data_IF_326002215997
#
_entry.id   IF_326002215997
#
_cell.length_a   1.000
_cell.length_b   1.000
_cell.length_c   1.000
_cell.angle_alpha   90.00
_cell.angle_beta   90.00
_cell.angle_gamma   90.00
#
_symmetry.space_group_name_H-M   'P 1'
#
loop_
_entity.id
_entity.type
_entity.pdbx_description
1 polymer ?
#
# COMPACT_ATOMS: atom_id res chain seq x y z
N UNK A 1 2.80 13.95 2.82
CA UNK A 1 1.35 13.10 2.20
C UNK A 1 0.39 13.77 1.73
N UNK A 2 -0.04 13.42 0.46
CA UNK A 2 -0.74 13.88 -0.42
C UNK A 2 -2.35 13.13 -1.01
N UNK A 3 -3.36 13.76 -0.84
CA UNK A 3 -4.38 12.91 -0.81
C UNK A 3 -5.16 13.86 -1.74
N UNK A 4 -6.37 12.97 -2.17
CA UNK A 4 -7.32 13.37 -3.16
C UNK A 4 -8.98 14.16 -1.86
N UNK A 5 -9.57 14.80 -3.12
CA UNK A 5 -11.14 14.96 -2.23
C UNK A 5 -11.83 14.30 -1.12
N UNK A 6 -11.70 12.96 -1.98
CA UNK A 6 -12.18 11.88 -1.68
C UNK A 6 -11.51 11.00 -0.14
N UNK A 7 -10.41 11.15 0.08
CA UNK A 7 -9.98 10.55 1.07
C UNK A 7 -10.16 11.66 2.15
N UNK A 8 -9.98 13.28 1.84
CA UNK A 8 -10.30 13.97 3.04
C UNK A 8 -11.44 14.27 3.45
N UNK A 9 -12.82 13.71 2.62
CA UNK A 9 -13.75 13.42 3.56
C UNK A 9 -13.86 11.95 3.91
N UNK A 10 -13.47 11.16 3.90
CA UNK A 10 -13.28 9.88 5.11
C UNK A 10 -12.95 10.55 6.21
N UNK A 11 -11.48 11.19 5.94
CA UNK A 11 -10.81 11.49 7.03
C UNK A 11 -11.82 12.40 8.02
N UNK A 12 -12.77 13.54 7.56
CA UNK A 12 -13.45 13.99 8.08
C UNK A 12 -14.77 13.21 8.87
N UNK A 13 -14.75 12.08 8.37
CA UNK A 13 -16.00 11.20 8.92
C UNK A 13 -15.55 10.16 9.66
N UNK A 14 -14.21 9.35 9.86
CA UNK A 14 -13.29 8.79 10.46
C UNK A 14 -12.98 9.22 12.10
N UNK A 15 -13.31 11.01 12.24
CA UNK A 15 -13.20 11.62 13.58
C UNK A 15 -14.73 11.69 14.61
N UNK A 16 -15.35 11.46 13.93
CA UNK A 16 -17.25 11.24 14.27
C UNK A 16 -17.15 9.34 14.72
N UNK A 17 -16.25 8.22 14.35
CA UNK A 17 -16.76 6.86 14.67
C UNK A 17 -16.41 6.22 15.60
N UNK A 18 -16.52 6.46 16.72
CA UNK A 18 -16.24 5.83 18.37
C UNK A 18 -16.54 4.16 18.47
N UNK A 19 -16.46 3.11 17.67
CA UNK A 19 -16.55 1.85 17.97
C UNK A 19 -15.31 1.03 18.71
N UNK A 20 -16.19 -0.05 19.79
CA UNK A 20 -14.96 -0.69 19.99
C UNK A 20 -15.36 -1.93 19.23
N UNK A 21 -14.10 -2.44 18.55
CA UNK A 21 -13.77 -3.84 17.74
C UNK A 21 -12.63 -4.34 18.03
N UNK A 22 -12.50 -5.40 18.62
CA UNK A 22 -11.61 -6.92 18.90
C UNK A 22 -11.04 -7.11 17.34
N UNK A 23 -9.39 -6.95 17.52
CA UNK A 23 -8.66 -7.28 16.34
C UNK A 23 -7.69 -8.43 16.79
N UNK A 24 -7.93 -9.60 15.74
CA UNK A 24 -6.70 -10.52 16.57
C UNK A 24 -5.34 -9.99 15.56
N UNK A 25 -4.44 -9.36 16.27
CA UNK A 25 -2.99 -9.08 15.82
C UNK A 25 -2.22 -9.74 14.90
N UNK A 26 -2.37 -11.18 15.46
CA UNK A 26 -1.83 -12.56 14.84
C UNK A 26 -1.95 -12.41 13.40
N UNK A 27 -3.05 -12.24 12.96
CA UNK A 27 -3.39 -11.85 11.61
C UNK A 27 -3.13 -10.94 10.95
N UNK A 28 -2.64 -9.94 11.65
CA UNK A 28 -2.42 -8.40 10.76
C UNK A 28 -0.78 -8.03 11.06
N UNK A 29 -0.28 -8.88 12.42
CA UNK A 29 1.42 -8.40 12.27
C UNK A 29 2.14 -8.45 11.47
N UNK A 30 2.43 -9.35 10.50
CA UNK A 30 3.28 -9.55 9.35
C UNK A 30 2.91 -8.44 8.21
N UNK A 31 1.74 -7.32 8.45
CA UNK A 31 1.62 -5.85 7.52
C UNK A 31 1.41 -5.44 8.50
N UNK A 32 1.31 -4.98 9.25
CA UNK A 32 1.49 -3.91 10.58
C UNK A 32 3.34 -3.51 10.45
N UNK A 33 3.76 -4.84 10.51
CA UNK A 33 5.26 -5.02 10.77
C UNK A 33 5.78 -5.53 9.28
N UNK A 34 6.53 -5.31 8.30
CA UNK A 34 6.68 -5.54 7.21
C UNK A 34 7.45 -6.14 7.19
N UNK A 35 8.11 -7.28 6.52
CA UNK A 35 9.79 -7.43 5.71
C UNK A 35 9.72 -7.22 4.60
N UNK A 36 10.51 -6.65 4.26
CA UNK A 36 11.17 -5.77 2.75
C UNK A 36 12.43 -6.90 2.36
N UNK A 37 12.01 -7.30 1.00
CA UNK A 37 13.17 -8.09 0.37
C UNK A 37 13.83 -7.61 -0.92
N UNK A 38 14.91 -7.76 -1.61
CA UNK A 38 15.30 -7.41 -2.56
C UNK A 38 15.01 -8.42 -3.49
N UNK A 39 14.49 -8.37 -5.29
CA UNK A 39 14.64 -9.07 -6.08
C UNK A 39 14.73 -8.81 -6.95
N UNK A 40 15.65 -9.32 -8.16
CA UNK A 40 16.06 -8.62 -9.46
C UNK A 40 15.64 -7.14 -9.85
N UNK A 41 15.99 -6.57 -8.48
CA UNK A 41 16.16 -4.81 -8.37
C UNK A 41 15.21 -4.39 -8.19
N UNK A 42 14.13 -5.00 -7.55
CA UNK A 42 12.30 -4.77 -7.31
C UNK A 42 13.17 -4.74 -5.35
N UNK A 43 12.15 -4.16 -4.90
CA UNK A 43 11.53 -4.34 -3.36
C UNK A 43 10.48 -5.00 -3.24
N UNK A 44 10.54 -5.93 -2.51
CA UNK A 44 9.18 -6.50 -2.49
C UNK A 44 8.60 -6.88 -0.98
N UNK A 45 7.51 -7.09 -1.16
CA UNK A 45 7.15 -7.22 0.62
C UNK A 45 6.74 -8.78 0.69
N UNK A 46 7.43 -9.37 1.91
CA UNK A 46 7.40 -10.68 2.02
C UNK A 46 5.78 -11.08 2.32
N UNK A 47 5.61 -12.07 1.67
CA UNK A 47 3.85 -12.42 1.17
C UNK A 47 4.30 -14.08 2.05
N UNK A 48 3.39 -14.41 2.13
CA UNK A 48 2.75 -16.23 1.68
C UNK A 48 3.31 -16.70 0.77
N UNK A 49 2.70 -16.00 -0.38
CA UNK A 49 3.14 -16.28 -2.22
C UNK A 49 4.57 -16.46 -2.68
N UNK A 50 5.29 -16.04 -1.66
CA UNK A 50 7.42 -15.64 -2.16
C UNK A 50 7.85 -16.91 -2.63
N UNK A 51 6.96 -18.12 -2.90
CA UNK A 51 7.54 -19.28 -3.38
C UNK A 51 7.43 -19.11 -4.72
N UNK A 52 7.10 -18.62 -5.65
CA UNK A 52 6.32 -18.78 -7.02
C UNK A 52 7.75 -17.40 -7.85
N UNK A 53 8.37 -16.63 -7.18
CA UNK A 53 9.29 -15.95 -7.91
C UNK A 53 10.24 -16.62 -8.82
N UNK A 54 9.88 -15.96 -10.06
CA UNK A 54 10.98 -16.74 -11.23
C UNK A 54 12.31 -15.78 -10.48
N UNK A 55 13.64 -16.39 -11.35
CA UNK A 55 15.03 -15.84 -11.07
C UNK A 55 15.36 -14.39 -11.45
N UNK A 56 14.66 -13.81 -12.81
CA UNK A 56 14.51 -12.52 -12.80
C UNK A 56 13.28 -11.41 -13.11
N UNK A 57 13.44 -10.37 -13.05
CA UNK A 57 12.13 -10.20 -14.06
C UNK A 57 12.21 -10.03 -15.30
N UNK A 58 10.60 -10.43 -16.03
CA UNK A 58 10.68 -10.49 -17.75
C UNK A 58 9.20 -9.76 -17.77
N UNK A 59 9.70 -8.35 -18.36
CA UNK A 59 8.30 -8.20 -18.89
C UNK A 59 7.40 -8.19 -19.71
N UNK A 60 5.72 -8.37 -19.71
CA UNK A 60 5.04 -8.70 -20.42
C UNK A 60 4.19 -7.89 -20.83
N UNK A 61 2.91 -8.22 -21.95
CA UNK A 61 1.50 -6.86 -21.74
C UNK A 61 0.58 -6.17 -20.91
N UNK A 62 0.92 -7.27 -19.34
CA UNK A 62 -0.43 -6.91 -18.23
C UNK A 62 1.10 -5.86 -17.38
N UNK A 63 2.47 -6.70 -17.56
CA UNK A 63 3.24 -6.24 -16.20
C UNK A 63 4.55 -5.41 -17.16
N UNK A 64 4.75 -4.11 -18.01
CA UNK A 64 5.67 -4.00 -18.90
C UNK A 64 6.97 -3.66 -18.37
N UNK A 65 7.04 -3.13 -16.87
CA UNK A 65 8.10 -2.36 -16.55
C UNK A 65 8.18 -3.20 -14.59
N UNK A 66 9.40 -2.74 -14.28
CA UNK A 66 9.61 -3.42 -12.57
C UNK A 66 8.73 -2.27 -11.81
N UNK A 67 8.18 -1.12 -11.90
CA UNK A 67 7.03 -0.11 -11.30
C UNK A 67 5.40 -0.98 -10.89
N UNK A 68 5.29 -1.63 -12.73
CA UNK A 68 4.23 -2.30 -12.10
C UNK A 68 4.22 -3.37 -11.85
N UNK A 69 5.16 -4.25 -11.85
CA UNK A 69 5.33 -5.17 -10.97
C UNK A 69 5.90 -5.17 -9.72
N UNK A 70 6.44 -4.26 -8.94
CA UNK A 70 6.13 -4.02 -7.68
C UNK A 70 4.95 -3.05 -7.02
N UNK A 71 4.40 -2.72 -7.98
CA UNK A 71 2.95 -1.98 -7.61
C UNK A 71 1.88 -3.23 -7.59
N UNK A 72 1.80 -4.03 -8.35
CA UNK A 72 1.31 -5.44 -8.50
C UNK A 72 1.34 -6.28 -7.33
N UNK A 73 2.71 -6.40 -7.21
CA UNK A 73 3.09 -7.23 -5.74
C UNK A 73 2.85 -7.16 -4.50
N UNK A 74 3.07 -6.13 -4.11
CA UNK A 74 3.16 -5.34 -3.00
C UNK A 74 1.75 -4.83 -2.43
N UNK A 75 0.51 -4.91 -3.54
CA UNK A 75 -0.99 -5.35 -3.01
C UNK A 75 -1.13 -6.02 -1.74
N UNK A 76 -1.96 -5.13 -1.01
CA UNK A 76 -2.26 -6.04 0.17
C UNK A 76 -3.48 -5.39 0.16
N UNK A 77 -4.96 -6.27 -0.26
CA UNK A 77 -6.14 -6.10 0.68
C UNK A 77 -6.75 -6.08 2.02
N UNK A 78 -6.81 -4.81 2.60
CA UNK A 78 -6.37 -5.13 4.60
C UNK A 78 -7.66 -6.21 5.01
N UNK A 79 -8.63 -5.80 4.06
CA UNK A 79 -9.99 -6.36 4.01
C UNK A 79 -9.84 -7.91 4.56
N UNK A 80 -9.19 -8.54 3.86
CA UNK A 80 -8.76 -10.09 3.64
C UNK A 80 -8.28 -10.66 4.83
N UNK A 81 -8.28 -9.56 5.55
CA UNK A 81 -7.12 -10.00 7.38
C UNK A 81 -8.32 -10.10 8.31
N UNK A 82 -9.88 -9.12 8.14
CA UNK A 82 -9.98 -9.01 8.75
C UNK A 82 -11.78 -9.61 8.67
N UNK A 83 -12.51 -9.84 9.67
CA UNK A 83 -13.75 -10.49 9.51
C UNK A 83 -15.16 -9.60 9.66
N UNK A 84 -15.77 -10.12 8.89
CA UNK A 84 -16.61 -9.37 7.43
C UNK A 84 -17.84 -8.40 8.39
N UNK A 85 -17.40 -8.65 9.97
CA UNK A 85 -18.24 -7.57 10.88
C UNK A 85 -17.49 -6.27 10.74
N UNK A 86 -16.19 -6.45 10.81
CA UNK A 86 -15.63 -5.03 11.08
C UNK A 86 -16.07 -3.82 10.03
N UNK A 87 -16.55 -2.91 10.72
CA UNK A 87 -16.59 -1.91 9.90
C UNK A 87 -15.55 -1.18 8.51
N UNK A 88 -15.29 -0.73 7.60
CA UNK A 88 -14.50 -0.64 6.78
C UNK A 88 -13.75 0.91 6.75
N UNK A 89 -14.16 2.06 7.86
CA UNK A 89 -13.89 2.96 8.54
C UNK A 89 -12.60 2.40 9.62
N UNK A 90 -12.75 1.61 10.35
CA UNK A 90 -12.06 0.91 10.97
C UNK A 90 -10.92 0.85 10.73
N UNK A 91 -10.70 0.01 9.70
CA UNK A 91 -10.07 -1.18 8.71
C UNK A 91 -8.98 0.11 7.77
N UNK A 92 -9.51 1.03 7.28
CA UNK A 92 -8.84 2.13 6.91
C UNK A 92 -7.57 3.59 7.76
N UNK A 93 -8.72 3.48 8.88
CA UNK A 93 -7.36 3.82 10.25
C UNK A 93 -6.18 3.07 10.63
N UNK A 94 -6.56 1.82 10.66
CA UNK A 94 -5.18 0.86 10.24
C UNK A 94 -4.41 1.02 9.50
N UNK A 95 -5.34 1.04 7.96
CA UNK A 95 -4.77 1.18 7.11
C UNK A 95 -3.79 2.07 7.20
N UNK A 96 -3.69 3.47 7.07
CA UNK A 96 -3.25 4.80 7.40
C UNK A 96 -2.42 4.35 8.45
N UNK A 97 -2.56 4.06 9.88
CA UNK A 97 -1.11 3.53 10.51
C UNK A 97 -0.29 2.43 9.94
N UNK A 98 -0.61 1.05 9.31
CA UNK A 98 0.05 1.10 8.74
C UNK A 98 1.16 1.08 7.36
N UNK A 99 0.34 2.14 6.45
CA UNK A 99 1.24 2.32 5.12
C UNK A 99 2.40 3.44 6.11
N UNK A 100 2.16 4.25 7.30
CA UNK A 100 3.16 5.26 8.02
C UNK A 100 4.29 4.17 8.56
N UNK A 101 4.12 2.91 8.97
CA UNK A 101 4.93 2.14 9.27
C UNK A 101 5.86 1.80 8.28
N UNK A 102 5.47 1.38 6.92
CA UNK A 102 5.90 0.55 5.96
C UNK A 102 6.63 1.56 5.71
N UNK A 103 6.34 3.83 5.52
CA UNK A 103 7.19 4.22 4.79
C UNK A 103 8.95 4.34 5.99
N UNK A 104 8.25 4.14 7.16
CA UNK A 104 9.17 4.33 8.17
C UNK A 104 10.17 2.77 8.09
N UNK A 105 9.61 1.74 7.81
CA UNK A 105 10.79 1.05 8.04
C UNK A 105 11.68 0.86 6.76
N UNK A 106 10.92 1.35 5.37
CA UNK A 106 11.74 1.48 4.62
C UNK A 106 12.63 2.41 4.03
N UNK A 107 12.55 3.31 4.67
CA UNK A 107 13.23 4.53 5.40
C UNK A 107 14.31 3.92 6.16
N UNK A 108 14.41 3.46 6.94
CA UNK A 108 15.38 2.76 7.61
C UNK A 108 16.20 1.86 7.09
N UNK A 109 15.59 1.13 6.62
CA UNK A 109 16.40 -0.24 5.49
C UNK A 109 17.20 0.15 4.53
N UNK A 110 16.33 1.47 3.97
CA UNK A 110 17.10 1.40 2.26
C UNK A 110 17.66 3.11 2.63
N UNK A 111 18.11 3.67 3.60
CA UNK A 111 18.88 4.48 4.21
C UNK A 111 18.48 5.76 3.44
N UNK A 112 17.45 5.88 2.71
CA UNK A 112 17.19 7.03 1.82
C UNK A 112 17.61 7.12 0.14
N UNK A 113 18.64 5.68 0.02
CA UNK A 113 18.88 5.75 -1.36
C UNK A 113 18.10 5.44 -2.30
N UNK A 114 16.86 5.23 -1.75
CA UNK A 114 16.03 4.64 -2.85
C UNK A 114 14.47 5.50 -2.57
N UNK A 115 13.97 6.34 -3.22
CA UNK A 115 12.90 6.66 -3.36
C UNK A 115 11.72 5.96 -3.52
N UNK A 116 10.20 5.78 -2.93
CA UNK A 116 9.12 5.23 -2.97
C UNK A 116 7.88 6.14 -2.83
N UNK A 117 7.01 5.15 -3.35
CA UNK A 117 5.48 6.06 -3.44
C UNK A 117 4.36 5.23 -2.94
N UNK A 118 4.51 5.11 -1.56
CA UNK A 118 3.13 4.50 -0.93
C UNK A 118 1.60 5.10 -1.18
N UNK A 119 0.86 3.91 -1.26
CA UNK A 119 -0.47 4.43 -2.00
C UNK A 119 -1.19 3.46 -0.64
N UNK A 120 -2.20 4.41 -0.22
CA UNK A 120 -3.49 3.49 0.24
C UNK A 120 -4.81 4.30 -0.72
N UNK A 121 -5.91 2.82 -1.04
CA UNK A 121 -6.89 3.70 -1.87
C UNK A 121 -7.97 3.32 -0.69
N UNK A 122 -8.69 3.87 -0.90
CA UNK A 122 -10.48 3.56 -0.22
C UNK A 122 -11.90 3.60 -1.05
N UNK A 123 -12.54 2.87 -1.04
CA UNK A 123 -13.60 3.16 -2.12
C UNK A 123 -14.82 3.19 -1.20
N UNK A 124 -14.92 3.65 0.20
CA UNK A 124 -15.80 3.27 1.03
C UNK A 124 -16.03 1.70 1.52
N UNK A 125 -15.82 0.60 1.00
CA UNK A 125 -15.83 -0.77 1.07
C UNK A 125 -13.73 -1.60 1.45
N UNK A 126 -13.66 -1.38 0.56
CA UNK A 126 -12.17 -2.11 0.81
C UNK A 126 -11.04 -1.08 0.41
N UNK A 127 -10.17 -1.36 1.35
CA UNK A 127 -8.75 -0.40 1.88
C UNK A 127 -7.35 -1.12 1.24
N UNK A 128 -6.95 -0.54 0.20
CA UNK A 128 -5.74 -1.21 -0.13
C UNK A 128 -4.84 -0.13 -0.20
N UNK A 129 -3.65 -1.08 0.56
CA UNK A 129 -2.34 -0.90 1.02
C UNK A 129 -1.52 -1.22 -0.75
N UNK A 130 -0.83 -0.35 -0.91
CA UNK A 130 0.47 -0.80 -1.91
C UNK A 130 1.87 0.01 -2.25
N UNK A 131 2.91 -0.41 -2.43
CA UNK A 131 4.00 0.40 -2.74
C UNK A 131 5.09 0.05 -4.20
N UNK A 132 5.61 0.93 -4.20
CA UNK A 132 6.74 0.70 -5.58
C UNK A 132 7.77 1.61 -5.05
N UNK A 133 9.46 1.45 -5.76
CA UNK A 133 10.53 2.22 -5.95
C UNK A 133 10.30 3.29 -6.91
N UNK A 134 10.27 4.12 -6.92
CA UNK A 134 10.50 5.62 -8.08
C UNK A 134 11.59 5.12 -8.71
N UNK A 135 11.62 5.08 -10.55
CA UNK A 135 12.91 5.15 -10.57
C UNK A 135 12.31 5.87 -12.42
N UNK A 136 13.41 6.74 -12.39
CA UNK A 136 13.78 7.56 -13.65
C UNK A 136 13.15 7.34 -14.81
N UNK A 137 13.56 6.28 -15.27
CA UNK A 137 13.04 5.87 -17.19
C UNK A 137 11.72 4.62 -16.98
N UNK A 138 11.16 4.43 -16.10
CA UNK A 138 9.85 3.76 -15.33
C UNK A 138 8.27 4.83 -15.44
N UNK A 139 7.14 4.12 -16.24
CA UNK A 139 6.29 5.15 -15.82
C UNK A 139 5.51 5.00 -14.50
N UNK A 140 4.89 6.11 -13.69
CA UNK A 140 4.94 5.56 -12.23
C UNK A 140 3.11 5.45 -12.41
N UNK A 141 3.44 4.48 -11.64
CA UNK A 141 1.99 3.81 -11.36
C UNK A 141 0.68 4.05 -11.20
N UNK A 142 0.94 5.05 -10.82
CA UNK A 142 -0.19 6.06 -10.22
C UNK A 142 0.06 8.13 -11.01
N UNK A 143 -0.61 8.24 -12.06
CA UNK A 143 -0.57 9.53 -11.63
C UNK A 143 -1.47 10.94 -11.26
N UNK A 144 0.04 11.13 -10.65
CA UNK A 144 -0.27 12.08 -9.22
C UNK A 144 -0.78 13.30 -10.07
N UNK A 145 -0.30 13.57 -10.73
CA UNK A 145 -0.98 15.13 -11.34
C UNK A 145 -2.11 14.94 -11.12
N UNK A 146 -2.95 13.90 -11.82
CA UNK A 146 -4.40 13.24 -11.67
C UNK A 146 -4.75 12.96 -10.66
N UNK A 147 -4.82 12.66 -9.32
CA UNK A 147 -4.84 12.19 -8.45
C UNK A 147 -6.31 12.65 -7.56
N UNK A 148 -7.53 13.76 -8.04
CA UNK A 148 -8.55 14.21 -7.93
C UNK A 148 -9.44 13.63 -9.42
N UNK A 149 -9.38 12.52 -10.59
CA UNK A 149 -9.60 12.30 -11.06
C UNK A 149 -10.24 10.19 -10.57
N UNK A 150 -9.34 10.20 -9.88
CA UNK A 150 -9.53 8.34 -9.84
C UNK A 150 -10.77 8.22 -8.66
N UNK A 151 -11.57 7.26 -8.70
CA UNK A 151 -12.93 7.07 -8.15
C UNK A 151 -12.73 7.31 -6.77
N UNK A 152 -11.52 6.41 -6.43
CA UNK A 152 -11.26 5.91 -4.74
C UNK A 152 -10.95 6.83 -4.34
N UNK A 153 -11.03 7.24 -2.71
CA UNK A 153 -9.95 8.10 -2.12
C UNK A 153 -8.99 7.60 -1.87
N UNK A 154 -7.59 8.58 -2.29
CA UNK A 154 -6.03 7.88 -2.48
C UNK A 154 -5.45 8.79 -1.61
N UNK A 155 -4.46 8.40 -0.35
CA UNK A 155 -3.56 8.90 0.05
C UNK A 155 -2.25 7.97 -0.08
N UNK A 156 -1.28 9.32 -0.24
CA UNK A 156 -0.01 8.87 -0.91
C UNK A 156 1.08 9.32 0.09
N UNK A 157 2.24 8.35 0.16
CA UNK A 157 3.23 9.25 1.12
C UNK A 157 4.32 9.21 -0.17
N UNK A 158 4.87 9.76 -0.29
CA UNK A 158 6.40 9.76 -1.26
C UNK A 158 7.82 10.01 -0.36
N UNK A 159 9.00 9.42 -0.86
CA UNK A 159 9.84 9.10 0.19
C UNK A 159 11.26 8.74 -0.64
#
# INVERSE_FOLDING_TARGET
MKTNSKMRKCFDSLVKTDGNFTIDLTRIESVIFPKFFEWDGCVLLSQERNNELQTHFSPNQFVPDRTAFEADYNHIHLNDIFDEDVHPDAILNIGIKTLEVWAAVLYKQYNGRRNFVLILSYDGEEVVLRFYTVRQNEVPWLDISKLESYLDGLMLIEM
#
